data_IF_466847111326
#
_entry.id   IF_466847111326
#
_cell.length_a   1.000
_cell.length_b   1.000
_cell.length_c   1.000
_cell.angle_alpha   90.00
_cell.angle_beta   90.00
_cell.angle_gamma   90.00
#
_symmetry.space_group_name_H-M   'P 1'
#
loop_
_entity.id
_entity.type
_entity.pdbx_description
1 polymer ?
#
# COMPACT_ATOMS: atom_id res chain seq x y z
N UNK A 1 2.61 8.63 4.59
CA UNK A 1 1.29 9.74 3.76
C UNK A 1 1.93 10.96 2.75
N UNK A 2 1.63 11.02 1.76
CA UNK A 2 1.84 12.22 1.44
C UNK A 2 0.17 13.17 0.28
N UNK A 3 0.34 14.24 0.51
CA UNK A 3 -0.98 14.86 0.04
C UNK A 3 -0.05 15.87 -0.94
N UNK A 4 -0.93 15.37 -2.48
CA UNK A 4 -0.33 16.25 -3.69
C UNK A 4 -1.24 17.49 -3.91
N UNK A 5 -0.86 18.50 -4.07
CA UNK A 5 -1.56 19.51 -4.68
C UNK A 5 -0.95 20.10 -6.07
N UNK A 6 -2.05 20.04 -7.18
CA UNK A 6 -1.94 20.62 -8.60
C UNK A 6 -0.52 20.05 -9.09
N UNK A 7 0.03 20.52 -9.90
CA UNK A 7 1.36 19.63 -10.84
C UNK A 7 2.23 20.52 -11.34
N UNK A 8 3.60 19.82 -11.13
CA UNK A 8 4.53 20.29 -11.76
C UNK A 8 4.27 21.61 -12.99
N UNK A 9 5.16 22.32 -13.43
CA UNK A 9 5.19 23.41 -14.22
C UNK A 9 5.20 22.96 -15.73
N UNK A 10 5.76 21.93 -15.89
CA UNK A 10 5.90 20.93 -17.32
C UNK A 10 4.87 19.89 -17.40
N UNK A 11 3.69 19.17 -16.26
CA UNK A 11 3.54 18.15 -16.44
C UNK A 11 2.40 18.18 -15.85
N UNK A 12 0.96 17.19 -15.88
CA UNK A 12 -0.35 17.43 -15.74
C UNK A 12 -0.26 16.76 -14.46
N UNK A 13 0.77 16.29 -13.81
CA UNK A 13 0.40 15.45 -12.12
C UNK A 13 1.79 15.21 -11.42
N UNK A 14 2.24 15.05 -10.48
CA UNK A 14 3.58 14.46 -10.20
C UNK A 14 3.70 12.83 -9.94
N UNK A 15 4.64 12.19 -10.80
CA UNK A 15 4.96 10.97 -10.58
C UNK A 15 5.92 10.29 -9.27
N UNK A 16 4.51 9.34 -8.76
CA UNK A 16 5.64 9.10 -7.79
C UNK A 16 6.13 7.25 -8.03
N UNK A 17 7.04 6.59 -8.17
CA UNK A 17 7.42 5.09 -8.18
C UNK A 17 7.29 4.37 -6.62
N UNK A 18 6.44 3.38 -6.48
CA UNK A 18 6.33 2.36 -5.97
C UNK A 18 7.15 1.28 -5.90
N UNK A 19 7.94 1.53 -4.90
CA UNK A 19 9.25 0.53 -4.99
C UNK A 19 9.00 -1.07 -3.79
N UNK A 20 9.76 -1.94 -4.31
CA UNK A 20 9.63 -2.89 -3.40
C UNK A 20 10.42 -2.71 -2.25
N UNK A 21 9.59 -2.57 -1.09
CA UNK A 21 10.26 -3.22 0.61
C UNK A 21 11.69 -3.57 0.56
N UNK A 22 12.17 -4.90 -0.26
CA UNK A 22 12.98 -6.10 -0.41
C UNK A 22 14.09 -5.46 -1.34
N UNK A 23 13.48 -5.21 -2.51
CA UNK A 23 14.87 -4.63 -3.51
C UNK A 23 14.25 -3.03 -3.74
N UNK A 24 14.89 -2.05 -3.77
CA UNK A 24 14.72 -0.83 -3.29
C UNK A 24 14.85 -0.83 -5.54
N UNK A 25 15.96 -1.22 -5.88
CA UNK A 25 15.86 -1.32 -6.93
C UNK A 25 14.82 -1.45 -8.18
N UNK A 26 13.66 -2.40 -7.81
CA UNK A 26 12.56 -2.79 -8.60
C UNK A 26 11.30 -1.75 -8.42
N UNK A 27 11.16 -1.52 -9.22
CA UNK A 27 10.23 -0.42 -9.30
C UNK A 27 8.30 -1.53 -9.46
N UNK A 28 7.74 -1.21 -8.47
CA UNK A 28 6.54 -2.32 -8.86
C UNK A 28 5.37 -1.74 -9.55
N UNK A 29 5.12 -0.02 -9.46
CA UNK A 29 4.39 0.73 -10.26
C UNK A 29 4.65 2.06 -10.74
N UNK A 30 4.32 2.69 -11.40
CA UNK A 30 4.12 4.61 -11.19
C UNK A 30 3.48 4.82 -11.02
N UNK A 31 3.06 5.91 -10.25
CA UNK A 31 1.48 6.40 -10.18
C UNK A 31 1.32 8.02 -10.30
N UNK A 32 0.28 8.39 -11.06
CA UNK A 32 0.28 9.92 -11.14
C UNK A 32 -0.46 10.66 -10.63
N UNK A 33 -0.39 11.95 -9.73
CA UNK A 33 -1.01 12.41 -8.46
C UNK A 33 -0.97 13.66 -9.13
N UNK A 34 -2.55 13.82 -8.92
CA UNK A 34 -2.95 15.12 -9.12
C UNK A 34 -4.18 15.48 -8.05
N UNK A 35 -4.05 16.70 -7.14
CA UNK A 35 -5.28 17.14 -6.36
C UNK A 35 -5.58 16.16 -5.25
N UNK A 36 -4.68 15.11 -5.05
CA UNK A 36 -5.04 13.85 -3.93
C UNK A 36 -3.60 12.85 -3.70
N UNK A 37 -4.22 11.96 -2.34
CA UNK A 37 -3.25 11.73 -1.40
C UNK A 37 -2.42 10.60 -1.91
N UNK A 38 -1.42 9.99 -1.15
CA UNK A 38 -0.70 8.52 -1.33
C UNK A 38 -0.10 8.10 -0.23
N UNK A 39 -0.54 7.19 0.52
CA UNK A 39 -0.03 6.41 1.74
C UNK A 39 0.21 4.86 1.41
N UNK A 40 1.33 4.30 2.10
CA UNK A 40 2.18 2.91 2.04
C UNK A 40 2.20 2.61 3.22
N UNK A 41 1.60 1.60 3.48
CA UNK A 41 1.76 0.68 4.71
C UNK A 41 2.72 -0.30 4.46
N UNK A 42 3.88 -0.98 4.99
CA UNK A 42 4.84 -1.95 4.70
C UNK A 42 5.45 -2.73 6.00
N UNK A 43 5.61 -3.46 5.70
CA UNK A 43 5.61 -4.70 6.98
C UNK A 43 7.75 -4.37 6.93
N UNK A 44 8.44 -3.44 6.58
CA UNK A 44 9.74 -3.19 6.95
C UNK A 44 9.89 -2.05 7.46
N UNK A 45 8.43 -1.21 7.66
CA UNK A 45 9.03 0.18 8.46
C UNK A 45 9.35 -0.09 10.25
N UNK A 46 8.46 -0.81 10.59
CA UNK A 46 8.46 -1.03 12.49
C UNK A 46 8.18 -2.40 13.02
N UNK A 47 9.30 -3.18 13.14
CA UNK A 47 9.32 -4.33 13.95
C UNK A 47 9.92 -4.59 15.47
N UNK A 48 9.40 -5.85 16.08
CA UNK A 48 10.38 -5.95 17.11
C UNK A 48 10.66 -7.89 16.91
N UNK A 49 11.86 -8.37 17.06
CA UNK A 49 12.30 -9.64 17.41
C UNK A 49 12.32 -10.58 18.83
N UNK A 50 10.69 -11.25 18.80
CA UNK A 50 10.94 -12.02 20.04
C UNK A 50 10.57 -13.42 19.57
N UNK A 51 11.36 -14.20 20.68
CA UNK A 51 11.45 -15.73 20.10
C UNK A 51 11.64 -16.38 18.70
N UNK A 52 12.59 -15.63 18.43
CA UNK A 52 13.57 -15.74 16.63
C UNK A 52 12.46 -15.06 15.80
N UNK A 53 11.31 -14.85 16.29
CA UNK A 53 10.25 -14.36 15.23
C UNK A 53 9.98 -13.02 15.09
N UNK A 54 10.09 -12.41 13.55
CA UNK A 54 9.94 -10.63 14.00
C UNK A 54 7.71 -10.55 13.45
N UNK A 55 7.75 -9.70 14.72
CA UNK A 55 6.37 -9.29 14.36
C UNK A 55 5.85 -7.60 14.20
N UNK A 56 5.51 -7.52 12.41
CA UNK A 56 5.00 -6.37 12.56
C UNK A 56 4.38 -5.22 12.96
N UNK A 57 4.74 -3.56 13.32
CA UNK A 57 3.71 -3.15 13.81
C UNK A 57 2.30 -3.18 13.59
N UNK A 58 1.89 -3.25 12.66
CA UNK A 58 0.21 -3.71 11.92
C UNK A 58 -0.09 -4.85 12.44
N UNK A 59 -1.03 -5.19 13.41
CA UNK A 59 -1.89 -5.78 14.02
C UNK A 59 -2.96 -6.15 13.13
N UNK A 60 -3.53 -7.39 13.54
CA UNK A 60 -4.73 -7.67 12.63
C UNK A 60 -5.42 -7.67 14.21
N UNK A 61 -6.36 -6.96 14.09
CA UNK A 61 -8.01 -6.48 15.34
C UNK A 61 -8.99 -7.81 15.58
N UNK A 62 -8.35 -8.41 14.83
CA UNK A 62 -9.28 -9.94 14.94
C UNK A 62 -8.30 -11.27 15.66
N UNK A 63 -6.79 -11.10 15.74
CA UNK A 63 -6.60 -12.07 16.35
C UNK A 63 -5.77 -11.10 17.59
N UNK A 64 -5.04 -9.89 17.72
CA UNK A 64 -3.99 -9.08 18.32
C UNK A 64 -2.76 -9.61 17.98
N UNK A 65 -2.72 -10.49 16.41
CA UNK A 65 -1.32 -10.59 16.34
C UNK A 65 -0.95 -9.50 14.93
N UNK A 66 0.17 -10.04 14.60
CA UNK A 66 0.66 -8.69 13.15
C UNK A 66 0.13 -9.48 12.12
N UNK A 67 -0.31 -8.48 11.45
CA UNK A 67 -1.19 -8.92 10.32
C UNK A 67 0.10 -9.66 8.98
N UNK A 68 -1.16 -10.58 8.59
CA UNK A 68 -0.25 -11.86 7.59
C UNK A 68 1.01 -11.40 6.44
N UNK A 69 0.43 -12.11 5.67
CA UNK A 69 1.72 -11.79 4.31
C UNK A 69 1.46 -10.92 3.49
N UNK A 70 0.98 -9.47 3.84
CA UNK A 70 1.19 -7.96 3.27
C UNK A 70 2.02 -8.17 2.97
N UNK A 71 3.57 -7.32 1.99
CA UNK A 71 4.87 -6.93 2.12
C UNK A 71 4.35 -5.18 2.12
N UNK A 72 3.37 -4.95 1.16
CA UNK A 72 3.39 -3.05 0.76
C UNK A 72 1.78 -3.16 0.65
N UNK A 73 1.52 -2.33 0.94
CA UNK A 73 0.17 -1.23 0.09
C UNK A 73 0.18 -0.17 0.19
N UNK A 74 -0.15 0.13 -1.12
CA UNK A 74 0.21 1.71 -1.24
C UNK A 74 -0.76 2.19 -1.44
N UNK A 75 -1.80 3.36 -1.08
CA UNK A 75 -3.32 3.63 -1.66
C UNK A 75 -3.43 5.24 -1.89
N UNK A 76 -3.48 5.50 -3.25
CA UNK A 76 -4.06 6.69 -3.54
C UNK A 76 -5.50 7.19 -3.36
N UNK A 77 -6.14 8.24 -3.03
CA UNK A 77 -7.34 8.64 -2.30
C UNK A 77 -7.79 10.48 -2.28
N UNK A 78 -8.58 10.44 -2.22
CA UNK A 78 -8.77 12.05 -2.30
C UNK A 78 -8.39 12.56 -1.04
N UNK A 79 -7.89 12.40 0.00
CA UNK A 79 -7.70 12.93 1.08
C UNK A 79 -6.41 12.13 2.06
N UNK A 80 -5.63 12.59 2.71
CA UNK A 80 -4.44 11.70 3.41
C UNK A 80 -5.09 10.79 4.07
N UNK A 81 -5.79 11.58 4.81
CA UNK A 81 -7.07 10.85 6.10
C UNK A 81 -7.52 9.62 5.19
N UNK A 82 -7.46 9.56 4.06
CA UNK A 82 -8.69 7.91 3.55
C UNK A 82 -7.39 7.72 2.98
N UNK A 83 -6.03 7.92 2.64
CA UNK A 83 -5.29 6.86 2.05
C UNK A 83 -4.57 6.38 3.11
N UNK A 84 -4.41 7.20 4.24
CA UNK A 84 -4.15 6.14 5.45
C UNK A 84 -4.36 5.33 6.07
N UNK A 85 -5.32 5.88 6.17
CA UNK A 85 -6.51 4.70 6.64
C UNK A 85 -6.96 3.53 6.45
N UNK A 86 -6.65 3.82 5.15
CA UNK A 86 -7.42 2.36 3.80
C UNK A 86 -5.70 1.91 3.54
N UNK A 87 -4.84 2.26 3.58
CA UNK A 87 -3.49 1.68 3.33
C UNK A 87 -3.40 0.28 4.36
N UNK A 88 -3.20 1.01 5.67
CA UNK A 88 -3.53 -0.48 6.79
C UNK A 88 -4.71 -0.98 6.89
N UNK A 89 -5.67 -0.83 6.62
CA UNK A 89 -7.10 -1.58 6.16
C UNK A 89 -6.75 -2.73 5.47
N UNK A 90 -6.23 -2.20 4.25
CA UNK A 90 -6.44 -3.03 3.51
C UNK A 90 -4.74 -3.99 3.21
N UNK A 91 -3.60 -3.31 4.18
CA UNK A 91 -2.41 -4.41 4.46
C UNK A 91 -2.95 -5.55 5.82
N UNK A 92 -4.04 -5.04 6.40
CA UNK A 92 -5.11 -6.53 7.13
C UNK A 92 -5.65 -7.03 6.45
N UNK A 93 -6.68 -6.47 5.48
CA UNK A 93 -7.16 -7.32 4.71
C UNK A 93 -6.83 -8.20 3.69
N UNK A 94 -5.68 -8.35 3.38
CA UNK A 94 -5.06 -8.86 1.94
C UNK A 94 -5.65 -8.43 0.84
N UNK A 95 -5.09 -8.63 -0.79
CA UNK A 95 -4.88 -8.22 -2.04
C UNK A 95 -6.42 -8.47 -2.53
N UNK A 96 -7.18 -9.45 -2.53
CA UNK A 96 -8.10 -9.53 -2.90
C UNK A 96 -9.84 -9.08 -2.14
N UNK A 97 -9.58 -8.99 -1.19
CA UNK A 97 -10.74 -8.01 0.07
C UNK A 97 -10.60 -6.45 -0.69
N UNK A 98 -9.07 -6.12 -0.61
CA UNK A 98 -9.06 -4.40 -0.98
C UNK A 98 -9.07 -4.29 -2.32
N UNK A 99 -8.89 -5.41 -3.12
CA UNK A 99 -9.05 -5.15 -4.46
C UNK A 99 -10.76 -5.04 -4.96
N UNK A 100 -11.46 -6.21 -4.49
CA UNK A 100 -12.90 -6.08 -4.42
C UNK A 100 -13.68 -4.37 -4.08
N UNK A 101 -12.81 -4.04 -2.66
CA UNK A 101 -13.25 -2.53 -2.07
C UNK A 101 -12.90 -1.80 -3.13
N UNK A 102 -11.60 -1.68 -3.63
CA UNK A 102 -11.56 -0.58 -4.88
C UNK A 102 -12.45 -0.65 -6.33
N UNK A 103 -12.75 -1.50 -6.41
CA UNK A 103 -13.15 -1.34 -7.66
C UNK A 103 -14.60 -0.91 -7.60
N UNK A 104 -15.44 -0.32 -6.75
CA UNK A 104 -16.28 -0.11 -6.18
C UNK A 104 -16.17 1.23 -5.43
N UNK A 105 -14.94 1.40 -5.72
CA UNK A 105 -14.89 2.93 -5.67
C UNK A 105 -13.58 3.79 -6.37
N UNK A 106 -13.63 3.91 -7.27
CA UNK A 106 -13.21 4.60 -8.29
C UNK A 106 -11.97 5.97 -8.32
N UNK A 107 -12.58 6.23 -7.14
CA UNK A 107 -11.51 7.45 -7.08
C UNK A 107 -10.17 7.25 -5.49
N UNK A 108 -10.28 5.77 -5.37
CA UNK A 108 -9.38 4.94 -4.93
C UNK A 108 -8.50 4.18 -5.54
N UNK A 109 -7.13 4.11 -5.42
CA UNK A 109 -6.41 3.30 -6.22
C UNK A 109 -5.53 2.47 -5.45
N UNK A 110 -5.24 0.88 -5.84
CA UNK A 110 -4.32 0.28 -4.87
C UNK A 110 -2.95 -0.05 -5.86
N UNK A 111 -1.59 -0.26 -5.13
CA UNK A 111 -0.90 -1.41 -4.95
C UNK A 111 -0.28 -1.86 -4.20
N UNK A 112 -0.56 -3.69 -4.32
CA UNK A 112 -0.54 -4.30 -2.71
C UNK A 112 0.83 -5.05 -3.66
N UNK A 113 1.39 -5.48 -3.17
CA UNK A 113 2.15 -6.60 -2.82
C UNK A 113 2.38 -7.40 -1.64
N UNK A 114 1.73 -8.91 -1.86
CA UNK A 114 1.80 -9.81 -0.74
C UNK A 114 2.59 -11.24 -1.31
N UNK A 115 2.87 -12.09 -0.65
CA UNK A 115 3.13 -13.66 -1.03
C UNK A 115 1.68 -14.28 -0.01
N UNK A 116 2.02 -15.21 -1.22
CA UNK A 116 0.74 -16.51 -1.51
C UNK A 116 1.28 -17.76 -0.01
N UNK A 117 0.75 -18.53 -0.41
CA UNK A 117 1.32 -19.81 0.45
C UNK A 117 1.90 -20.52 0.72
N UNK A 118 2.68 -20.47 -0.58
CA UNK A 118 3.75 -21.11 -0.82
C UNK A 118 5.03 -20.28 -1.41
N UNK A 119 5.09 -18.90 -0.41
CA UNK A 119 5.93 -17.53 -0.78
C UNK A 119 6.17 -16.75 -1.64
N UNK A 120 5.48 -17.08 -3.00
CA UNK A 120 5.63 -16.28 -4.04
C UNK A 120 4.88 -14.89 -4.24
N UNK A 121 5.42 -14.10 -4.60
CA UNK A 121 5.01 -12.65 -4.53
C UNK A 121 4.04 -12.07 -5.51
N UNK A 122 3.30 -11.97 -4.97
CA UNK A 122 1.88 -11.44 -5.98
C UNK A 122 1.38 -10.29 -5.65
N UNK A 123 1.51 -9.23 -7.13
CA UNK A 123 1.64 -8.13 -6.73
C UNK A 123 0.56 -7.84 -7.82
N UNK A 124 -0.31 -6.83 -7.03
CA UNK A 124 -2.10 -6.32 -7.39
C UNK A 124 -2.00 -5.07 -7.50
N UNK A 125 -2.92 -4.41 -8.57
CA UNK A 125 -2.99 -3.38 -9.24
C UNK A 125 -4.38 -2.87 -9.12
N UNK A 126 -4.72 -1.83 -8.93
CA UNK A 126 -6.06 -1.55 -9.35
C UNK A 126 -6.61 0.09 -8.82
N UNK A 127 -7.15 0.79 -10.12
CA UNK A 127 -7.69 2.15 -10.34
C UNK A 127 -6.28 2.83 -10.34
N UNK A 128 -4.97 2.58 -10.84
CA UNK A 128 -3.83 3.42 -10.52
C UNK A 128 -4.04 4.93 -11.52
N UNK A 129 -3.89 5.93 -11.09
CA UNK A 129 -3.80 7.49 -11.79
C UNK A 129 -2.75 7.74 -12.47
#
# INVERSE_FOLDING_TARGET
>A
TIVVLGSPPDADAWRFPIRDPRDKSRVLANVSIRDAALSTSSYSEQYVEADGMRYGHILDPRTGRPAGRSVLVSVTAPSGARADALSTAFFVLGPEKASTFVQCHPEIGIVSLAEDEHGRAELTKVNLP
#
